data_IF_341418402163
#
_entry.id   IF_341418402163
#
_cell.length_a   1.000
_cell.length_b   1.000
_cell.length_c   1.000
_cell.angle_alpha   90.00
_cell.angle_beta   90.00
_cell.angle_gamma   90.00
#
_symmetry.space_group_name_H-M   'P 1'
#
loop_
_entity.id
_entity.type
_entity.pdbx_description
1 polymer ?
#
# COMPACT_ATOMS: atom_id res chain seq x y z
N UNK A 1 21.96 -18.93 -2.41
CA UNK A 1 21.23 -18.58 -3.54
C UNK A 1 20.73 -17.53 -3.91
N UNK A 2 21.02 -16.60 -5.00
CA UNK A 2 20.74 -15.58 -5.52
C UNK A 2 19.36 -15.53 -6.45
N UNK A 3 18.08 -14.95 -6.03
CA UNK A 3 16.78 -14.53 -6.86
C UNK A 3 17.47 -13.79 -7.89
N UNK A 4 16.07 -13.69 -9.24
CA UNK A 4 16.24 -12.79 -10.48
C UNK A 4 16.30 -11.80 -9.32
N UNK A 5 15.92 -11.25 -8.50
CA UNK A 5 15.98 -10.12 -7.74
C UNK A 5 17.50 -9.53 -7.31
N UNK A 6 18.40 -10.41 -6.94
CA UNK A 6 19.54 -10.12 -6.93
C UNK A 6 20.14 -9.81 -5.01
N UNK A 7 19.30 -10.67 -4.47
CA UNK A 7 19.03 -10.95 -3.26
C UNK A 7 19.01 -12.27 -2.58
N UNK A 8 19.06 -12.63 -1.10
CA UNK A 8 19.07 -13.84 -0.84
C UNK A 8 17.08 -14.36 -0.16
N UNK A 9 17.17 -13.04 -0.15
CA UNK A 9 15.30 -13.16 0.41
C UNK A 9 14.98 -14.39 -0.61
N UNK A 10 13.85 -14.90 -0.52
CA UNK A 10 13.26 -15.60 -1.23
C UNK A 10 11.48 -15.18 -1.75
N UNK A 11 11.54 -13.83 -1.56
CA UNK A 11 10.67 -13.11 -2.78
C UNK A 11 11.67 -11.56 -2.84
N UNK A 12 11.03 -11.08 -3.99
CA UNK A 12 11.66 -9.77 -4.03
C UNK A 12 11.06 -8.49 -3.10
N UNK A 13 11.86 -8.02 -2.42
CA UNK A 13 11.51 -7.31 -1.08
C UNK A 13 11.90 -6.07 -1.73
N UNK A 14 10.94 -5.12 -1.41
CA UNK A 14 11.24 -3.86 -2.08
C UNK A 14 12.18 -2.96 -0.94
N UNK A 15 11.86 -3.35 0.13
CA UNK A 15 12.89 -2.38 1.25
C UNK A 15 14.68 -2.77 1.06
N UNK A 16 14.86 -4.31 0.28
CA UNK A 16 15.72 -4.77 -0.43
C UNK A 16 16.75 -3.79 -1.83
N UNK A 17 15.69 -3.45 -2.94
CA UNK A 17 15.75 -2.57 -3.81
C UNK A 17 15.80 -1.47 -3.32
N UNK A 18 15.17 -0.85 -2.60
CA UNK A 18 15.51 0.81 -1.79
C UNK A 18 16.88 0.67 -1.61
N UNK A 19 17.73 0.00 -0.19
CA UNK A 19 18.81 -0.65 0.06
C UNK A 19 20.14 -0.74 -1.04
N UNK A 20 19.53 -1.61 -2.55
CA UNK A 20 20.91 -1.80 -3.51
C UNK A 20 20.08 -0.07 -4.08
N UNK A 21 19.48 0.09 -4.27
CA UNK A 21 19.37 1.64 -4.75
C UNK A 21 19.82 2.96 -4.09
N UNK A 22 20.01 2.83 -3.20
CA UNK A 22 20.44 3.91 -2.45
C UNK A 22 21.69 3.58 -2.16
N UNK A 23 22.08 2.25 -1.50
CA UNK A 23 23.08 2.01 -0.66
C UNK A 23 23.60 1.63 0.55
N UNK A 24 21.88 2.10 0.97
CA UNK A 24 21.98 2.37 2.35
C UNK A 24 20.52 1.97 2.65
N UNK A 25 19.94 2.15 4.07
CA UNK A 25 18.76 1.88 4.45
C UNK A 25 18.13 3.02 4.13
N UNK A 26 16.77 2.67 3.28
CA UNK A 26 15.91 4.11 3.18
C UNK A 26 14.67 4.04 4.10
N UNK A 27 14.06 4.82 4.57
CA UNK A 27 12.53 4.37 5.56
C UNK A 27 11.43 5.56 4.81
N UNK A 28 10.49 4.86 4.77
CA UNK A 28 9.41 5.81 4.69
C UNK A 28 8.69 6.26 6.06
N UNK A 29 8.17 8.35 5.67
CA UNK A 29 7.70 8.89 6.58
C UNK A 29 6.58 9.33 6.20
N UNK A 30 5.35 8.81 7.21
CA UNK A 30 3.94 8.85 6.67
C UNK A 30 3.73 10.25 6.51
N UNK A 31 2.75 10.93 5.60
CA UNK A 31 2.42 12.69 6.38
C UNK A 31 1.07 12.41 5.58
N UNK A 32 0.66 13.39 6.65
CA UNK A 32 -1.17 13.80 6.30
C UNK A 32 -1.11 15.12 5.36
N UNK A 33 -1.24 15.13 4.50
CA UNK A 33 -1.15 16.53 4.11
C UNK A 33 -3.07 17.39 3.78
N UNK A 34 -3.81 17.14 4.65
CA UNK A 34 -5.33 17.58 4.84
C UNK A 34 -5.81 17.27 3.66
N UNK A 35 -5.10 16.61 2.34
CA UNK A 35 -6.57 16.07 1.62
C UNK A 35 -7.69 15.46 2.00
N UNK A 36 -8.32 15.14 1.18
CA UNK A 36 -9.76 14.34 1.02
C UNK A 36 -9.86 13.25 0.01
N UNK A 37 -11.12 12.66 -0.65
CA UNK A 37 -11.30 11.98 -1.43
C UNK A 37 -12.56 12.10 -2.08
N UNK A 38 -13.14 11.84 -3.05
CA UNK A 38 -14.36 12.79 -3.94
C UNK A 38 -15.10 11.20 -3.35
N UNK A 39 -15.03 10.57 -2.93
CA UNK A 39 -16.09 9.36 -2.14
C UNK A 39 -16.42 9.82 -0.62
N UNK A 40 -15.81 10.91 -0.11
CA UNK A 40 -16.14 11.30 1.36
C UNK A 40 -16.98 13.05 1.05
N UNK A 41 -16.61 13.74 -0.06
CA UNK A 41 -16.93 14.76 -0.22
C UNK A 41 -18.21 14.97 -0.67
N UNK A 42 -18.70 13.94 -1.24
CA UNK A 42 -20.63 13.84 -2.35
C UNK A 42 -20.08 14.29 -3.65
N UNK A 43 -18.63 14.63 -3.99
CA UNK A 43 -18.44 14.69 -5.58
C UNK A 43 -18.89 13.34 -6.33
N UNK A 44 -18.24 12.03 -5.65
CA UNK A 44 -18.63 10.70 -6.15
C UNK A 44 -19.50 9.72 -5.35
N UNK A 45 -19.54 9.68 -3.80
CA UNK A 45 -20.08 9.63 -3.40
C UNK A 45 -19.48 9.86 -1.64
N UNK A 46 -21.07 9.82 -0.65
CA UNK A 46 -20.28 10.45 0.54
C UNK A 46 -20.74 9.12 1.74
N UNK A 47 -19.55 9.41 2.27
CA UNK A 47 -19.77 8.60 4.00
C UNK A 47 -18.13 7.60 3.58
N UNK A 48 -17.57 8.17 2.23
CA UNK A 48 -15.84 7.25 2.16
C UNK A 48 -16.24 5.67 2.10
N UNK A 49 -14.97 4.92 1.21
CA UNK A 49 -15.26 3.30 1.55
C UNK A 49 -15.63 2.66 3.09
N UNK A 50 -16.35 1.46 2.72
CA UNK A 50 -17.34 1.06 3.91
C UNK A 50 -16.20 0.93 5.04
N UNK A 51 -14.75 -0.07 4.69
CA UNK A 51 -13.96 -0.29 5.60
C UNK A 51 -13.26 0.99 6.35
N UNK A 52 -13.07 2.38 5.77
CA UNK A 52 -11.82 3.20 5.81
C UNK A 52 -11.87 4.21 6.80
N UNK A 53 -11.24 4.35 8.05
CA UNK A 53 -10.87 4.75 9.07
C UNK A 53 -9.50 5.57 8.96
N UNK A 54 -9.09 6.66 8.51
CA UNK A 54 -7.92 6.88 7.96
C UNK A 54 -7.17 7.11 8.90
N UNK A 55 -7.71 7.53 10.90
CA UNK A 55 -7.18 7.54 12.21
C UNK A 55 -6.43 6.44 12.26
N UNK A 56 -6.90 5.23 11.89
CA UNK A 56 -6.26 4.04 12.23
C UNK A 56 -5.01 3.54 11.28
N UNK A 57 -4.98 4.73 10.28
CA UNK A 57 -3.94 3.68 9.48
C UNK A 57 -2.87 5.02 9.41
N UNK A 58 -2.18 5.82 10.29
CA UNK A 58 -1.50 6.85 10.75
C UNK A 58 -1.26 6.89 11.80
N UNK A 59 0.64 7.18 11.51
CA UNK A 59 1.04 6.93 12.86
C UNK A 59 0.72 8.39 13.84
N UNK A 60 0.87 8.10 14.77
CA UNK A 60 0.36 9.68 15.87
C UNK A 60 1.29 11.08 15.59
N UNK A 61 1.93 11.34 15.29
CA UNK A 61 3.01 12.14 14.45
C UNK A 61 2.22 12.88 13.46
N UNK A 62 1.20 12.01 12.20
CA UNK A 62 0.96 12.49 11.06
C UNK A 62 -0.60 12.76 11.23
N UNK A 63 -0.33 14.50 11.40
CA UNK A 63 -1.55 15.42 11.81
C UNK A 63 -2.02 16.59 10.98
N UNK A 64 -2.74 16.49 10.32
CA UNK A 64 -3.05 17.69 9.16
C UNK A 64 -2.89 19.19 9.59
N UNK A 65 -2.59 19.28 11.00
CA UNK A 65 -2.93 20.87 11.71
C UNK A 65 -1.70 21.37 11.61
N UNK A 66 -0.49 19.78 11.59
CA UNK A 66 1.00 20.29 11.34
C UNK A 66 1.40 20.76 10.48
N UNK A 67 2.66 20.92 9.94
CA UNK A 67 3.25 21.69 8.86
C UNK A 67 3.95 20.46 8.27
N UNK A 68 4.06 20.35 6.83
CA UNK A 68 4.65 19.01 6.32
C UNK A 68 6.02 18.59 6.93
N UNK A 69 6.97 19.94 6.96
CA UNK A 69 8.31 19.73 7.57
C UNK A 69 8.29 18.96 9.38
N UNK A 70 7.17 20.06 9.63
CA UNK A 70 7.25 19.23 11.26
C UNK A 70 6.60 17.75 11.46
N UNK A 71 5.87 17.26 10.64
CA UNK A 71 5.98 15.70 10.38
C UNK A 71 6.92 14.79 9.70
N UNK A 72 7.67 15.79 9.20
CA UNK A 72 8.86 15.14 8.61
C UNK A 72 9.72 14.86 9.56
N UNK A 73 9.97 15.84 10.69
CA UNK A 73 11.14 16.29 11.58
C UNK A 73 10.49 15.06 12.75
N UNK A 74 9.63 14.88 13.34
CA UNK A 74 8.70 14.17 14.30
C UNK A 74 8.85 13.24 13.68
N UNK A 75 8.58 12.66 12.27
CA UNK A 75 8.62 10.92 11.72
C UNK A 75 9.68 10.54 11.72
N UNK A 76 11.13 11.37 11.82
CA UNK A 76 12.57 11.19 11.59
C UNK A 76 12.98 10.49 12.90
N UNK A 77 12.32 11.01 14.00
CA UNK A 77 12.68 11.13 15.38
C UNK A 77 11.66 9.76 15.93
N UNK A 78 10.40 9.71 15.38
CA UNK A 78 10.28 8.74 15.88
C UNK A 78 10.51 7.35 15.52
N UNK A 79 11.01 6.99 14.10
CA UNK A 79 11.31 5.97 13.29
C UNK A 79 13.07 5.51 14.01
N UNK A 80 13.89 6.89 14.39
CA UNK A 80 15.13 6.88 14.84
C UNK A 80 15.36 5.64 15.62
N UNK A 81 14.69 5.31 17.14
CA UNK A 81 14.64 4.58 18.27
C UNK A 81 14.83 3.03 17.70
N UNK A 82 13.78 3.03 16.11
CA UNK A 82 13.83 1.43 15.68
C UNK A 82 14.90 1.15 14.31
N UNK A 83 15.26 2.38 13.77
CA UNK A 83 15.72 2.42 12.43
C UNK A 83 16.75 2.95 12.63
N UNK A 84 18.02 2.84 13.36
CA UNK A 84 18.96 4.27 13.89
C UNK A 84 19.67 4.29 12.82
N UNK A 85 20.10 3.58 11.53
CA UNK A 85 20.78 3.34 10.69
C UNK A 85 20.02 3.79 9.23
N UNK A 86 18.67 4.48 9.05
CA UNK A 86 18.56 4.87 8.48
C UNK A 86 18.82 6.59 8.69
N UNK A 87 19.49 7.09 7.75
CA UNK A 87 20.29 8.76 7.42
C UNK A 87 18.76 9.30 5.93
N UNK A 88 18.30 8.48 4.94
CA UNK A 88 17.67 9.35 3.70
C UNK A 88 15.83 8.13 4.04
N UNK A 89 15.31 9.28 3.30
CA UNK A 89 13.82 8.81 3.79
C UNK A 89 12.89 9.04 2.33
N UNK A 90 11.86 8.00 2.32
CA UNK A 90 10.90 8.66 1.35
C UNK A 90 9.64 9.26 2.33
N UNK A 91 9.28 10.32 1.92
CA UNK A 91 8.07 11.16 2.26
C UNK A 91 6.45 10.56 1.54
N UNK A 92 6.05 9.52 2.31
CA UNK A 92 5.13 8.89 2.10
C UNK A 92 3.23 9.53 2.07
N UNK A 93 2.85 10.26 1.59
CA UNK A 93 1.76 11.35 1.57
C UNK A 93 0.92 9.28 1.35
N UNK A 94 0.39 9.26 2.53
CA UNK A 94 -0.36 7.75 2.79
C UNK A 94 -1.99 8.21 3.01
N UNK A 95 -2.57 9.00 3.81
CA UNK A 95 -3.74 9.77 4.01
C UNK A 95 -4.78 9.91 3.05
N UNK A 96 -5.77 9.40 2.98
CA UNK A 96 -6.43 10.18 1.36
C UNK A 96 -6.10 9.66 0.23
N UNK A 97 -6.62 11.22 -0.76
CA UNK A 97 -6.10 10.83 -2.12
C UNK A 97 -5.15 11.80 -2.35
N UNK A 98 -4.07 11.91 -2.44
CA UNK A 98 -3.31 12.72 -2.10
C UNK A 98 -2.47 13.61 -3.36
N UNK A 99 -3.40 12.69 -4.58
CA UNK A 99 -3.81 13.50 -5.75
C UNK A 99 -5.01 14.55 -5.83
N UNK A 100 -6.07 14.45 -5.20
CA UNK A 100 -7.18 15.02 -5.49
C UNK A 100 -7.60 16.75 -4.44
N UNK A 101 -6.24 17.60 -5.59
CA UNK A 101 -6.38 18.92 -5.23
C UNK A 101 -6.09 19.73 -7.23
N UNK A 102 -6.34 20.90 -6.88
CA UNK A 102 -5.15 21.74 -8.69
C UNK A 102 -3.45 21.05 -8.59
N UNK A 103 -3.10 21.26 -9.92
CA UNK A 103 -1.44 21.16 -9.66
C UNK A 103 -0.58 22.19 -9.04
N UNK A 104 -1.28 23.37 -8.92
CA UNK A 104 -0.59 24.13 -7.85
C UNK A 104 -0.70 23.89 -6.52
N UNK A 105 -1.77 24.02 -6.38
CA UNK A 105 -1.75 22.85 -4.35
C UNK A 105 -0.89 21.97 -4.80
N UNK A 106 -0.57 21.47 -5.41
CA UNK A 106 0.16 19.47 -5.33
C UNK A 106 1.25 19.94 -5.30
N UNK A 107 1.78 20.97 -6.07
CA UNK A 107 3.27 21.39 -6.31
C UNK A 107 3.93 21.75 -4.91
N UNK A 108 2.95 22.90 -4.58
CA UNK A 108 3.36 23.54 -2.81
C UNK A 108 3.40 22.48 -2.08
N UNK A 109 2.43 21.86 -1.66
CA UNK A 109 2.78 20.46 -0.96
C UNK A 109 3.79 19.56 -1.01
N UNK A 110 4.13 18.82 -2.06
CA UNK A 110 4.86 18.15 -2.32
C UNK A 110 6.50 19.25 -1.99
N UNK A 111 6.76 20.45 -2.57
CA UNK A 111 7.79 21.22 -2.58
C UNK A 111 8.59 21.53 -1.33
N UNK A 112 7.35 21.65 -0.15
CA UNK A 112 8.00 21.36 1.31
C UNK A 112 8.51 20.25 1.95
N UNK A 113 7.81 19.10 1.33
CA UNK A 113 8.85 18.11 2.01
C UNK A 113 10.22 17.63 1.10
N UNK A 114 10.17 18.07 0.05
CA UNK A 114 11.54 17.67 -0.76
C UNK A 114 12.55 19.27 -0.38
N UNK A 115 12.40 20.13 0.18
CA UNK A 115 13.20 20.82 0.52
C UNK A 115 14.05 20.46 2.03
N UNK A 116 13.85 19.27 2.68
CA UNK A 116 14.53 18.60 3.60
C UNK A 116 15.39 17.82 3.06
N UNK A 117 16.90 17.93 3.11
CA UNK A 117 17.56 17.54 2.79
C UNK A 117 17.50 15.57 2.74
N UNK A 118 17.20 15.18 3.54
CA UNK A 118 17.34 13.44 3.88
C UNK A 118 16.06 13.03 3.54
N UNK A 119 14.99 13.77 2.54
CA UNK A 119 13.89 13.01 1.77
C UNK A 119 14.82 13.21 0.43
N UNK A 120 14.87 12.16 -0.21
CA UNK A 120 15.07 11.50 -1.74
C UNK A 120 14.20 11.41 -2.39
N UNK A 121 12.97 11.24 -2.10
CA UNK A 121 12.21 11.00 -2.96
C UNK A 121 10.61 11.25 -2.32
N UNK A 122 9.24 11.10 -2.73
CA UNK A 122 7.82 10.56 -2.66
C UNK A 122 7.31 9.40 -2.86
N UNK A 123 6.54 8.88 -2.08
CA UNK A 123 5.36 8.10 -2.45
C UNK A 123 4.09 8.59 -2.08
N UNK A 124 3.30 8.75 -3.33
CA UNK A 124 1.88 9.10 -3.31
C UNK A 124 0.79 8.33 -3.32
N UNK A 125 0.68 8.09 -1.84
CA UNK A 125 -1.15 7.03 -2.41
C UNK A 125 -1.88 7.87 -2.44
N UNK A 126 -2.87 7.86 -3.62
CA UNK A 126 -3.49 7.84 -4.18
C UNK A 126 -4.71 7.03 -4.83
N UNK A 127 -5.82 7.31 -5.20
CA UNK A 127 -7.22 6.51 -5.69
C UNK A 127 -6.84 6.63 -7.29
N UNK A 128 -7.02 5.76 -8.12
CA UNK A 128 -6.93 5.51 -9.69
C UNK A 128 -7.86 6.60 -9.70
N UNK A 129 -8.90 7.06 -9.79
CA UNK A 129 -9.77 8.14 -10.20
C UNK A 129 -9.41 9.86 -9.87
N UNK A 130 -8.36 9.54 -9.31
CA UNK A 130 -7.84 11.26 -8.68
C UNK A 130 -6.64 11.70 -9.45
N UNK A 131 -6.01 10.89 -10.80
CA UNK A 131 -4.62 11.19 -11.15
C UNK A 131 -5.36 11.24 -12.64
N UNK A 132 -4.67 12.55 -13.48
CA UNK A 132 -4.58 12.74 -14.60
C UNK A 132 -3.56 12.76 -15.07
N UNK A 133 -3.35 12.84 -16.83
CA UNK A 133 -2.37 13.66 -17.25
C UNK A 133 -1.33 14.71 -16.80
N UNK A 134 -1.75 15.34 -16.26
CA UNK A 134 -1.06 16.89 -16.12
C UNK A 134 -0.62 16.62 -14.56
N UNK A 135 -1.14 15.69 -14.31
CA UNK A 135 -0.61 15.29 -12.77
C UNK A 135 0.49 14.64 -12.82
N UNK A 136 0.76 13.67 -13.68
CA UNK A 136 1.69 12.52 -14.32
C UNK A 136 2.67 13.20 -14.77
N UNK A 137 2.53 14.04 -15.40
CA UNK A 137 3.87 14.88 -16.53
C UNK A 137 4.36 15.52 -15.25
N UNK A 138 3.76 16.00 -14.24
CA UNK A 138 4.47 16.93 -12.86
C UNK A 138 5.56 15.81 -12.48
N UNK A 139 5.29 14.45 -12.03
CA UNK A 139 5.58 13.81 -11.09
C UNK A 139 6.76 12.86 -11.89
N UNK A 140 6.55 12.78 -13.49
CA UNK A 140 7.87 12.26 -14.72
C UNK A 140 9.14 12.81 -13.99
N UNK A 141 8.78 14.60 -14.58
CA UNK A 141 9.63 15.55 -13.94
C UNK A 141 10.36 15.52 -13.15
N UNK A 142 9.64 15.37 -11.68
CA UNK A 142 10.14 14.63 -10.50
C UNK A 142 10.92 13.84 -10.71
N UNK A 143 10.41 12.51 -11.32
CA UNK A 143 11.25 11.67 -10.88
C UNK A 143 12.55 11.86 -12.13
N UNK A 144 12.87 12.86 -12.46
CA UNK A 144 14.09 12.63 -12.89
C UNK A 144 15.40 12.74 -12.12
N UNK A 145 14.97 12.94 -10.88
CA UNK A 145 15.89 13.72 -9.71
C UNK A 145 15.57 13.21 -8.62
N UNK A 146 14.63 12.47 -8.61
CA UNK A 146 13.76 12.09 -7.39
C UNK A 146 13.54 10.65 -7.23
N UNK A 147 13.46 10.42 -6.19
CA UNK A 147 12.51 8.68 -6.68
C UNK A 147 10.76 9.06 -6.28
N UNK A 148 10.37 8.74 -7.64
CA UNK A 148 8.37 8.92 -7.63
C UNK A 148 8.06 7.57 -7.88
N UNK A 149 7.12 7.24 -6.31
CA UNK A 149 6.35 6.30 -6.62
C UNK A 149 4.62 6.85 -6.46
N UNK A 150 3.42 6.37 -7.42
CA UNK A 150 2.43 6.46 -7.68
C UNK A 150 2.09 5.33 -6.52
N UNK A 151 1.30 5.58 -5.94
CA UNK A 151 0.50 3.77 -4.94
C UNK A 151 -0.95 4.22 -4.59
N UNK A 152 -1.70 3.33 -6.06
CA UNK A 152 -3.05 3.03 -6.20
C UNK A 152 -3.38 2.28 -5.22
N UNK A 153 -4.84 2.71 -4.38
CA UNK A 153 -5.50 2.12 -3.90
C UNK A 153 -6.45 1.18 -4.57
N UNK A 154 -6.06 -0.33 -4.41
CA UNK A 154 -7.24 -0.25 -5.93
C UNK A 154 -7.81 -1.45 -5.05
N UNK A 155 -7.54 -2.27 -3.95
CA UNK A 155 -7.82 -2.78 -3.10
C UNK A 155 -9.07 -4.60 -3.40
N UNK A 156 -9.57 -4.67 -4.76
CA UNK A 156 -9.76 -5.75 -5.41
C UNK A 156 -10.43 -5.60 -6.78
N UNK A 157 -9.53 -6.51 -7.34
CA UNK A 157 -9.76 -6.90 -8.64
C UNK A 157 -11.21 -7.41 -9.35
N UNK A 158 -12.40 -7.32 -8.49
CA UNK A 158 -13.75 -7.69 -8.53
C UNK A 158 -14.37 -6.42 -8.40
N UNK A 159 -15.25 -6.12 -9.26
CA UNK A 159 -16.20 -4.58 -9.06
C UNK A 159 -17.33 -4.84 -8.56
N UNK A 160 -17.75 -6.00 -8.21
CA UNK A 160 -19.08 -6.65 -7.24
C UNK A 160 -18.68 -5.99 -5.97
N UNK A 161 -16.99 -6.48 -5.36
CA UNK A 161 -16.98 -6.37 -3.98
C UNK A 161 -16.20 -4.52 -3.98
N UNK A 162 -15.42 -4.11 -5.27
CA UNK A 162 -15.51 -2.19 -4.85
C UNK A 162 -16.89 -2.00 -4.97
N UNK A 163 -17.95 -2.04 -5.98
CA UNK A 163 -19.21 -1.52 -5.24
C UNK A 163 -19.68 -1.66 -4.31
N UNK A 164 -19.85 -2.86 -3.41
CA UNK A 164 -20.30 -3.15 -2.37
C UNK A 164 -19.41 -2.41 -1.03
N UNK A 165 -18.32 -2.03 -1.04
CA UNK A 165 -17.57 -1.48 -0.27
C UNK A 165 -17.55 -0.32 -0.61
N UNK A 166 -17.91 0.42 -1.56
CA UNK A 166 -18.67 1.77 -1.75
C UNK A 166 -17.18 2.49 -1.84
N UNK A 167 -16.47 1.98 -3.17
CA UNK A 167 -15.04 2.44 -3.41
C UNK A 167 -15.15 3.68 -4.02
N UNK A 168 -16.41 3.49 -5.08
CA UNK A 168 -16.56 4.91 -6.12
C UNK A 168 -15.64 4.82 -7.37
N UNK A 169 -14.81 3.66 -7.59
CA UNK A 169 -14.54 2.95 -8.99
C UNK A 169 -14.32 1.74 -9.19
N UNK A 170 -14.12 1.37 -10.64
CA UNK A 170 -14.23 0.29 -10.89
C UNK A 170 -12.72 -0.57 -11.09
N UNK A 171 -12.20 -1.58 -11.16
CA UNK A 171 -10.88 -2.38 -11.40
C UNK A 171 -10.48 -1.49 -12.69
N UNK A 172 -11.10 -1.67 -14.10
CA UNK A 172 -10.98 -1.31 -15.12
C UNK A 172 -10.08 0.37 -15.19
N UNK A 173 -10.80 1.18 -14.03
CA UNK A 173 -9.98 2.60 -14.15
C UNK A 173 -8.53 2.61 -13.11
N UNK A 174 -8.39 1.51 -12.07
CA UNK A 174 -7.55 1.24 -11.94
C UNK A 174 -6.26 0.88 -12.97
N UNK A 175 -6.66 0.07 -13.65
CA UNK A 175 -5.55 -0.81 -15.04
C UNK A 175 -5.26 0.56 -15.62
N UNK A 176 -6.50 1.42 -15.90
CA UNK A 176 -6.27 2.67 -17.27
C UNK A 176 -4.71 3.39 -16.02
N UNK A 177 -5.32 3.79 -14.65
CA UNK A 177 -4.32 4.95 -14.10
C UNK A 177 -2.94 4.04 -14.14
N UNK A 178 -2.78 3.11 -13.97
CA UNK A 178 -1.53 2.37 -13.94
C UNK A 178 -0.53 2.38 -15.70
N UNK A 179 -1.19 1.92 -16.43
CA UNK A 179 -1.12 1.94 -17.60
C UNK A 179 -0.37 3.11 -18.22
N UNK A 180 -1.49 4.16 -17.63
CA UNK A 180 -0.85 6.02 -17.93
C UNK A 180 0.60 6.41 -17.14
N UNK A 181 0.74 5.96 -16.20
CA UNK A 181 1.58 6.18 -14.98
C UNK A 181 2.83 5.24 -15.91
N UNK A 182 2.74 3.87 -15.99
CA UNK A 182 3.81 3.58 -17.36
C UNK A 182 4.09 4.44 -18.19
N UNK A 183 3.16 4.78 -19.16
CA UNK A 183 3.25 5.52 -20.57
C UNK A 183 4.60 6.83 -20.16
N UNK A 184 4.05 7.35 -18.91
CA UNK A 184 4.34 8.75 -18.84
C UNK A 184 6.11 8.23 -17.91
N UNK A 185 6.05 7.36 -17.94
CA UNK A 185 7.50 7.05 -17.25
C UNK A 185 7.67 6.68 -15.52
N UNK A 186 6.38 6.76 -14.74
CA UNK A 186 6.53 7.26 -13.31
C UNK A 186 6.36 5.82 -12.84
N UNK A 187 6.65 5.63 -11.55
CA UNK A 187 6.63 3.79 -10.64
C UNK A 187 5.36 3.93 -10.46
N UNK A 188 4.86 2.72 -10.66
CA UNK A 188 3.18 2.57 -10.11
C UNK A 188 3.51 1.56 -9.11
N UNK A 189 2.92 1.51 -7.68
CA UNK A 189 2.74 0.54 -6.76
C UNK A 189 1.14 0.39 -6.49
N UNK A 190 0.40 -0.86 -6.60
CA UNK A 190 -0.58 -1.17 -5.94
C UNK A 190 -0.86 -1.87 -4.46
N UNK A 191 -2.09 -1.51 -4.22
CA UNK A 191 -2.51 -1.33 -2.65
C UNK A 191 -3.96 -2.44 -2.72
N UNK A 192 -3.52 -3.74 -2.26
CA UNK A 192 -5.01 -4.56 -2.19
C UNK A 192 -4.90 -5.11 -1.07
N UNK A 193 -6.73 -5.49 -0.47
CA UNK A 193 -6.93 -5.82 0.58
C UNK A 193 -7.41 -7.36 0.46
N UNK A 194 -6.77 -8.74 1.10
CA UNK A 194 -7.39 -9.87 1.12
C UNK A 194 -7.88 -10.44 2.33
N UNK A 195 -9.45 -10.52 1.74
CA UNK A 195 -10.47 -10.95 2.72
C UNK A 195 -11.75 -10.27 2.82
N UNK A 196 -11.96 -8.98 1.78
CA UNK A 196 -13.00 -8.46 1.58
C UNK A 196 -14.39 -9.28 1.04
N UNK A 197 -15.53 -8.55 2.21
CA UNK A 197 -16.80 -9.58 1.91
C UNK A 197 -17.41 -9.92 0.30
N UNK A 198 -18.25 -11.06 0.01
CA UNK A 198 -17.97 -11.76 -1.20
C UNK A 198 -16.85 -12.57 -1.91
N UNK A 199 -15.40 -12.19 -1.55
CA UNK A 199 -14.47 -12.95 -2.08
C UNK A 199 -14.13 -14.14 -1.18
N UNK A 200 -13.40 -14.73 -2.05
CA UNK A 200 -13.02 -16.13 -1.72
C UNK A 200 -11.36 -16.38 -1.55
N UNK A 201 -11.04 -17.40 -1.14
CA UNK A 201 -9.68 -17.54 -1.29
C UNK A 201 -9.51 -18.08 -3.33
N UNK A 202 -10.10 -18.76 -3.21
CA UNK A 202 -9.73 -19.34 -4.80
C UNK A 202 -9.77 -17.75 -6.00
N UNK A 203 -10.77 -17.25 -5.18
CA UNK A 203 -10.57 -15.91 -5.83
C UNK A 203 -9.52 -15.07 -6.21
N UNK A 204 -8.91 -14.93 -4.55
CA UNK A 204 -7.28 -14.10 -4.37
C UNK A 204 -6.31 -15.02 -5.19
N UNK A 205 -6.59 -16.22 -5.11
CA UNK A 205 -5.48 -17.01 -6.12
C UNK A 205 -5.68 -16.84 -7.42
N UNK A 206 -6.36 -16.01 -8.25
CA UNK A 206 -6.58 -16.04 -9.90
C UNK A 206 -5.74 -14.37 -9.61
N UNK A 207 -5.78 -13.68 -8.58
CA UNK A 207 -5.04 -12.52 -8.79
C UNK A 207 -3.23 -12.32 -8.90
N UNK A 208 -2.52 -12.96 -8.95
CA UNK A 208 -1.41 -12.43 -9.01
C UNK A 208 -1.08 -12.90 -10.59
N UNK A 209 -2.15 -14.06 -11.33
CA UNK A 209 -1.98 -13.76 -12.79
C UNK A 209 -2.55 -12.40 -13.11
N UNK A 210 -3.90 -11.95 -12.72
CA UNK A 210 -4.16 -10.82 -13.15
C UNK A 210 -2.79 -9.85 -13.18
N UNK A 211 -2.64 -9.29 -11.92
CA UNK A 211 -1.39 -8.62 -11.59
C UNK A 211 -0.53 -8.85 -11.91
N UNK A 212 0.26 -9.51 -12.30
CA UNK A 212 1.47 -10.03 -12.97
C UNK A 212 1.24 -9.42 -14.31
N UNK A 213 0.16 -8.79 -15.55
CA UNK A 213 0.16 -8.16 -16.39
C UNK A 213 -0.02 -7.01 -16.57
N UNK A 214 0.13 -6.19 -15.59
CA UNK A 214 0.06 -5.19 -15.24
C UNK A 214 0.96 -4.14 -14.82
N UNK A 215 1.52 -2.96 -15.34
CA UNK A 215 2.59 -2.29 -15.34
C UNK A 215 3.10 -2.05 -13.98
N UNK A 216 3.21 -2.59 -12.84
CA UNK A 216 2.95 -2.64 -11.21
C UNK A 216 4.70 -2.77 -11.00
N UNK A 217 5.24 -2.01 -10.43
CA UNK A 217 6.45 -2.61 -9.56
C UNK A 217 6.27 -2.42 -8.15
N UNK A 218 5.60 -1.93 -7.27
CA UNK A 218 5.82 -2.29 -6.15
C UNK A 218 4.18 -3.15 -5.65
N UNK A 219 4.06 -4.13 -4.60
CA UNK A 219 2.72 -4.36 -3.94
C UNK A 219 2.56 -4.34 -2.46
N UNK A 220 1.40 -3.81 -2.31
CA UNK A 220 1.02 -3.47 -0.60
C UNK A 220 -0.35 -4.71 -0.24
N UNK A 221 0.23 -5.45 0.46
CA UNK A 221 -1.07 -6.26 1.23
C UNK A 221 -1.46 -5.58 2.01
N UNK A 222 -3.03 -5.96 2.74
CA UNK A 222 -3.52 -5.64 4.20
C UNK A 222 -4.75 -7.06 3.95
N UNK A 223 -4.37 -7.52 4.80
CA UNK A 223 -5.65 -8.94 5.43
C UNK A 223 -6.42 -7.98 6.28
N UNK A 224 -8.34 -7.66 5.99
CA UNK A 224 -8.99 -7.17 6.01
C UNK A 224 -8.77 -7.23 7.35
N UNK A 225 -8.97 -6.15 8.06
CA UNK A 225 -9.28 -5.72 9.28
C UNK A 225 -10.75 -4.84 9.76
N UNK A 226 -11.39 -5.58 10.39
CA UNK A 226 -12.64 -4.61 10.88
C UNK A 226 -12.46 -3.70 11.88
N UNK A 227 -12.41 -2.31 11.32
CA UNK A 227 -12.35 -0.99 11.99
C UNK A 227 -13.70 -0.99 12.55
N UNK A 228 -13.43 -0.26 13.92
CA UNK A 228 -14.84 0.45 14.65
C UNK A 228 -15.31 1.67 14.11
N UNK A 229 -16.79 1.85 14.36
CA UNK A 229 -17.10 2.95 14.09
C UNK A 229 -17.32 3.20 12.25
N UNK A 230 -17.23 2.14 11.73
CA UNK A 230 -17.14 2.07 10.05
C UNK A 230 -18.49 1.24 9.50
N UNK A 231 -18.92 1.58 8.13
CA UNK A 231 -20.16 1.02 7.88
C UNK A 231 -19.71 -0.75 7.72
N UNK A 232 -18.47 -0.86 7.30
CA UNK A 232 -18.04 -2.45 7.43
C UNK A 232 -18.14 -3.11 8.62
N UNK A 233 -17.69 -2.50 9.93
CA UNK A 233 -18.46 -3.42 11.20
C UNK A 233 -19.16 -3.43 11.56
N UNK A 234 -20.08 -2.18 10.89
CA UNK A 234 -21.98 -2.76 11.00
C UNK A 234 -22.35 -3.71 10.29
N UNK A 235 -21.43 -3.70 9.22
CA UNK A 235 -22.21 -4.97 8.37
C UNK A 235 -21.41 -6.41 8.63
N UNK A 236 -20.26 -6.49 9.34
CA UNK A 236 -19.84 -7.28 9.88
C UNK A 236 -20.55 -8.32 11.14
N UNK A 237 -20.93 -6.76 12.06
CA UNK A 237 -22.14 -7.11 13.47
C UNK A 237 -23.59 -7.54 12.41
N UNK A 238 -23.91 -7.46 11.40
CA UNK A 238 -25.30 -8.06 11.04
C UNK A 238 -24.94 -9.59 10.48
N UNK A 239 -23.80 -9.87 9.79
CA UNK A 239 -23.89 -11.05 8.62
C UNK A 239 -22.54 -11.09 8.75
N UNK A 240 -22.01 -11.59 10.04
CA UNK A 240 -20.09 -12.22 10.34
C UNK A 240 -19.96 -13.08 9.60
N UNK A 241 -21.23 -13.84 8.68
CA UNK A 241 -20.68 -15.27 7.87
C UNK A 241 -20.35 -14.56 6.34
N UNK A 242 -20.66 -13.40 6.39
CA UNK A 242 -20.08 -12.92 4.65
C UNK A 242 -18.38 -12.77 4.78
N UNK A 243 -18.26 -12.74 6.20
CA UNK A 243 -16.20 -12.15 6.35
C UNK A 243 -15.58 -13.32 6.50
N UNK A 244 -14.80 -13.50 5.47
CA UNK A 244 -13.49 -14.64 6.17
C UNK A 244 -12.48 -14.01 6.40
N UNK A 245 -12.27 -14.01 8.14
CA UNK A 245 -11.38 -13.14 8.45
C UNK A 245 -9.84 -14.08 8.93
N UNK A 246 -9.02 -14.18 7.97
CA UNK A 246 -7.76 -15.15 8.29
C UNK A 246 -7.24 -15.58 9.58
N UNK A 247 -7.08 -16.69 10.22
CA UNK A 247 -6.61 -17.31 10.83
C UNK A 247 -4.65 -16.94 10.62
N UNK A 248 -4.09 -16.60 11.52
CA UNK A 248 -2.71 -16.32 11.19
C UNK A 248 -1.84 -17.51 10.49
N UNK A 249 -1.97 -18.33 10.77
CA UNK A 249 -0.93 -20.06 9.78
C UNK A 249 -2.21 -19.55 8.70
N UNK A 250 -3.11 -19.94 8.44
CA UNK A 250 -4.09 -19.55 7.30
C UNK A 250 -3.36 -18.82 6.25
N UNK A 251 -3.43 -17.08 6.76
CA UNK A 251 -3.03 -16.39 6.14
C UNK A 251 -1.62 -16.07 5.60
N UNK A 252 -0.73 -17.13 6.47
CA UNK A 252 0.98 -17.14 5.92
C UNK A 252 0.71 -17.95 4.62
N UNK A 253 0.14 -19.07 5.02
CA UNK A 253 -0.03 -20.72 3.75
C UNK A 253 -0.99 -19.99 2.51
N UNK A 254 -1.52 -18.97 2.64
CA UNK A 254 -2.64 -18.03 1.59
C UNK A 254 -1.10 -17.36 0.87
N UNK A 255 -0.99 -16.99 1.65
CA UNK A 255 0.37 -15.75 0.93
C UNK A 255 1.16 -15.83 0.17
N UNK A 256 1.84 -17.34 0.88
CA UNK A 256 3.03 -18.39 -0.07
C UNK A 256 2.26 -18.68 -1.44
N UNK A 257 1.04 -19.44 -1.36
CA UNK A 257 0.36 -19.78 -2.46
C UNK A 257 0.53 -18.50 -3.28
N UNK A 258 0.07 -17.37 -2.95
CA UNK A 258 -0.43 -16.56 -3.87
C UNK A 258 1.19 -15.71 -4.38
N UNK A 259 1.95 -15.47 -3.70
CA UNK A 259 3.31 -15.08 -4.36
C UNK A 259 4.29 -16.36 -5.12
N UNK A 260 3.97 -17.74 -5.16
CA UNK A 260 4.47 -18.43 -6.21
C UNK A 260 4.46 -18.25 -7.28
N UNK A 261 2.86 -17.68 -7.84
CA UNK A 261 2.67 -17.49 -8.52
C UNK A 261 2.63 -15.95 -9.29
N UNK A 262 3.20 -15.16 -8.29
CA UNK A 262 3.44 -13.50 -8.77
C UNK A 262 4.72 -13.27 -9.60
N UNK A 263 4.53 -12.72 -10.46
CA UNK A 263 5.37 -12.18 -11.53
C UNK A 263 6.69 -11.80 -10.01
N UNK A 264 8.13 -12.33 -10.62
CA UNK A 264 9.55 -11.92 -9.57
C UNK A 264 9.74 -10.59 -9.98
N UNK A 265 9.30 -9.58 -10.96
CA UNK A 265 9.86 -8.14 -11.34
C UNK A 265 9.29 -7.64 -9.79
N UNK A 266 7.81 -8.07 -9.62
CA UNK A 266 7.21 -7.43 -8.92
C UNK A 266 7.53 -7.15 -7.21
N UNK A 267 7.87 -6.10 -6.59
CA UNK A 267 8.47 -6.36 -5.07
C UNK A 267 7.57 -5.90 -3.80
N UNK A 268 7.35 -7.04 -3.35
CA UNK A 268 6.57 -7.09 -2.14
C UNK A 268 6.94 -5.97 -1.03
N UNK A 269 6.25 -4.85 -0.77
CA UNK A 269 6.28 -3.88 -0.10
C UNK A 269 5.96 -4.67 2.07
N UNK A 270 4.87 -5.65 2.14
CA UNK A 270 4.20 -5.87 3.03
C UNK A 270 3.36 -6.85 2.64
N UNK A 271 3.55 -8.15 3.32
CA UNK A 271 2.44 -9.11 3.93
C UNK A 271 1.07 -8.56 4.41
N UNK A 272 0.96 -7.72 5.61
CA UNK A 272 0.15 -7.24 5.83
C UNK A 272 -0.10 -5.89 6.35
N UNK A 273 -1.46 -5.80 6.84
CA UNK A 273 -1.42 -4.03 7.42
C UNK A 273 -1.04 -4.31 9.21
N UNK A 274 -1.05 -3.27 9.72
CA UNK A 274 -0.93 -2.85 11.31
C UNK A 274 -1.70 -1.95 11.69
N UNK A 275 -3.29 -2.22 12.48
CA UNK A 275 -4.03 -0.73 13.49
C UNK A 275 -3.87 -1.39 14.33
N UNK A 276 -3.69 0.18 15.05
CA UNK A 276 -3.66 -0.07 17.17
C UNK A 276 -4.75 -0.93 17.17
N UNK A 277 -4.59 -1.76 18.17
CA UNK A 277 -5.78 -2.53 18.68
C UNK A 277 -7.27 -1.68 19.06
N UNK A 278 -7.01 -0.79 19.64
CA UNK A 278 -7.79 0.45 19.89
C UNK A 278 -8.74 0.52 18.90
N UNK A 279 -8.29 0.55 17.91
CA UNK A 279 -9.64 0.31 16.36
C UNK A 279 -10.14 -0.73 16.11
N UNK A 280 -9.31 -2.08 16.49
CA UNK A 280 -10.11 -2.93 16.02
C UNK A 280 -10.98 -3.08 16.74
N UNK A 281 -12.49 -3.76 15.63
CA UNK A 281 -13.24 -4.18 16.33
C UNK A 281 -13.39 -5.86 16.62
N UNK A 282 -12.25 -6.76 15.56
CA UNK A 282 -11.85 -8.04 15.92
C UNK A 282 -10.41 -8.15 15.91
N UNK A 283 -9.76 -8.78 17.20
CA UNK A 283 -8.39 -8.98 17.12
C UNK A 283 -7.85 -10.36 16.73
N UNK A 284 -7.74 -10.36 15.74
CA UNK A 284 -7.21 -12.02 14.96
C UNK A 284 -5.89 -12.52 15.72
N UNK A 285 -4.99 -12.15 15.19
CA UNK A 285 -3.45 -12.38 15.38
C UNK A 285 -2.93 -12.22 17.03
N UNK A 286 -3.36 -11.61 18.19
CA UNK A 286 -2.43 -11.86 18.89
C UNK A 286 -1.74 -10.73 19.07
N UNK A 287 -1.74 -9.39 18.69
CA UNK A 287 -0.86 -8.63 18.60
C UNK A 287 0.52 -8.57 18.11
N UNK A 288 0.76 -10.15 16.95
CA UNK A 288 1.68 -10.71 16.51
C UNK A 288 1.66 -8.87 15.27
N UNK A 289 3.12 -8.52 15.56
CA UNK A 289 3.34 -7.46 14.74
C UNK A 289 4.15 -7.99 13.24
N UNK A 290 4.23 -7.13 12.40
CA UNK A 290 4.36 -7.10 10.93
C UNK A 290 5.75 -7.90 10.97
N UNK A 291 6.48 -7.45 11.63
CA UNK A 291 7.95 -8.26 11.08
C UNK A 291 8.46 -9.59 11.72
N UNK A 292 6.90 -9.88 12.73
CA UNK A 292 7.34 -11.27 12.78
C UNK A 292 6.14 -12.35 11.92
N UNK A 293 5.44 -11.82 11.06
CA UNK A 293 4.82 -12.62 10.16
C UNK A 293 5.31 -12.57 9.11
N UNK A 294 6.50 -11.50 8.97
CA UNK A 294 7.19 -11.39 7.98
C UNK A 294 8.61 -12.65 7.99
N UNK A 295 8.77 -13.00 9.18
CA UNK A 295 9.64 -13.89 9.56
C UNK A 295 9.07 -15.68 9.25
N UNK A 296 7.37 -15.13 10.06
CA UNK A 296 6.88 -16.76 9.73
C UNK A 296 6.74 -17.14 8.05
N UNK A 297 6.12 -16.43 7.61
CA UNK A 297 6.60 -15.97 6.16
C UNK A 297 8.11 -16.31 5.30
N UNK A 298 9.06 -15.93 5.52
CA UNK A 298 10.33 -16.58 5.29
C UNK A 298 10.41 -17.65 5.76
N UNK A 299 10.56 -18.02 6.98
CA UNK A 299 10.94 -19.22 7.79
C UNK A 299 9.94 -20.43 6.91
N UNK A 300 8.56 -20.29 6.17
CA UNK A 300 7.76 -21.51 5.60
C UNK A 300 7.70 -21.32 4.19
N UNK A 301 8.69 -20.28 3.54
CA UNK A 301 9.16 -20.27 2.31
C UNK A 301 10.68 -21.58 1.84
N UNK A 302 11.58 -21.31 3.06
CA UNK A 302 12.53 -21.88 3.06
C UNK A 302 11.58 -23.12 3.64
N UNK A 303 11.31 -24.17 4.81
CA UNK A 303 10.58 -25.08 4.76
C UNK A 303 10.02 -25.67 3.46
N UNK A 304 9.36 -25.11 3.03
CA UNK A 304 8.92 -25.53 1.50
C UNK A 304 9.35 -25.34 0.51
N UNK A 305 10.78 -24.71 0.71
CA UNK A 305 11.72 -24.42 -0.39
C UNK A 305 10.95 -23.83 -1.86
N UNK A 306 10.52 -23.08 -1.08
CA UNK A 306 9.48 -22.53 -2.61
C UNK A 306 10.72 -20.81 -2.50
N UNK A 307 10.07 -19.87 -3.43
CA UNK A 307 10.08 -18.65 -3.73
C UNK A 307 8.91 -17.45 -4.69
N UNK A 308 9.20 -16.58 -4.37
CA UNK A 308 7.76 -15.25 -5.33
C UNK A 308 8.17 -16.39 -6.73
N UNK A 309 7.22 -16.45 -7.65
CA UNK A 309 7.51 -16.69 -8.85
C UNK A 309 7.72 -18.15 -9.25
N UNK A 310 7.74 -19.34 -8.51
CA UNK A 310 8.17 -21.00 -9.03
C UNK A 310 7.13 -21.31 -9.74
N UNK A 311 5.91 -20.83 -9.73
CA UNK A 311 4.91 -21.54 -10.87
C UNK A 311 4.34 -20.16 -11.79
N UNK A 312 5.24 -19.08 -11.55
CA UNK A 312 4.89 -17.67 -12.60
C UNK A 312 5.36 -18.56 -14.14
N UNK A 313 4.14 -18.18 -15.03
CA UNK A 313 4.47 -18.50 -16.13
C UNK A 313 4.43 -17.41 -17.21
N UNK A 314 5.49 -16.75 -18.13
CA UNK A 314 5.20 -15.93 -18.74
C UNK A 314 3.87 -15.74 -19.89
#
# INVERSE_FOLDING_TARGET
MIYPWKHSRRYNAYAAYLKSLFGQRVQKISIHAGFSCPNRDGTLSAGGCSFCDNAAFNPSYCQPQKSIAQQIEEGIAFHRNRYRRANKYLAYFQAYSNTYADLDTLKRIYNQALENENIIGLIIGTRPDCIDEEKLDYFAHLAETKYVLIEYGIESCNDKTLQAINRGHNFEASVKALELTHKMGVRAGAHFIIGLPGETKETWLTWPKIISQLPIHTLKFHQLQIIKNTPMAMHYLKHPKDFHLFELQEYVQFMIEFIEDLHPNIMIERFAGEVPPRYLYVNGWNLIRNYQLLQMIERKLEELNTWQGKFYQE
#
